data_IF_497613966586
#
_entry.id   IF_497613966586
#
_cell.length_a   1.000
_cell.length_b   1.000
_cell.length_c   1.000
_cell.angle_alpha   90.00
_cell.angle_beta   90.00
_cell.angle_gamma   90.00
#
_symmetry.space_group_name_H-M   'P 1'
#
loop_
_entity.id
_entity.type
_entity.pdbx_description
1 polymer ?
#
# COMPACT_ATOMS: atom_id res chain seq x y z
N UNK A 1 -15.52 -14.28 3.53
CA UNK A 1 -14.16 -13.91 2.91
C UNK A 1 -14.34 -12.42 2.89
N UNK A 2 -13.28 -11.25 3.63
CA UNK A 2 -13.74 -9.78 3.55
C UNK A 2 -13.57 -9.38 1.97
N UNK A 3 -14.31 -8.77 1.44
CA UNK A 3 -14.40 -8.12 -0.03
C UNK A 3 -13.56 -7.12 -0.51
N UNK A 4 -13.31 -6.49 1.11
CA UNK A 4 -13.14 -5.17 1.45
C UNK A 4 -11.83 -5.49 3.00
N UNK A 5 -10.42 -4.77 2.80
CA UNK A 5 -9.98 -4.16 4.08
C UNK A 5 -9.85 -3.11 4.37
N UNK A 6 -9.77 -2.13 5.35
CA UNK A 6 -9.01 -1.15 5.50
C UNK A 6 -7.96 -0.90 6.42
N UNK A 7 -6.97 -0.31 6.41
CA UNK A 7 -5.67 -0.19 7.46
C UNK A 7 -5.42 1.41 7.37
N UNK A 8 -4.62 1.45 8.67
CA UNK A 8 -4.26 3.21 8.95
C UNK A 8 -2.64 3.18 9.07
N UNK A 9 -1.85 3.97 8.61
CA UNK A 9 -0.20 4.32 8.96
C UNK A 9 -0.16 5.62 9.36
N UNK A 10 0.38 6.29 10.51
CA UNK A 10 0.70 7.26 10.70
C UNK A 10 2.05 7.55 10.06
N UNK A 11 2.10 8.72 9.00
CA UNK A 11 3.35 9.01 8.82
C UNK A 11 3.90 10.03 9.97
N UNK A 12 5.96 9.76 10.29
CA UNK A 12 6.00 10.64 11.21
C UNK A 12 7.45 11.34 10.38
N UNK A 13 8.19 12.04 10.81
CA UNK A 13 9.19 12.53 10.08
C UNK A 13 10.33 11.28 10.81
N UNK A 14 9.98 11.15 12.15
CA UNK A 14 10.95 9.86 12.38
C UNK A 14 11.52 8.30 11.46
N UNK A 15 10.81 8.62 10.09
CA UNK A 15 10.87 7.11 9.39
C UNK A 15 12.20 7.65 8.90
N UNK A 16 12.85 6.25 8.88
CA UNK A 16 14.20 6.61 7.52
C UNK A 16 14.52 7.49 6.29
N UNK A 17 13.24 6.82 5.22
CA UNK A 17 13.45 7.32 4.14
C UNK A 17 13.36 8.82 4.09
N UNK A 18 12.88 9.18 5.29
CA UNK A 18 12.39 11.16 5.43
C UNK A 18 13.98 12.08 5.35
N UNK A 19 15.13 11.31 5.84
CA UNK A 19 16.59 11.37 5.24
C UNK A 19 17.07 11.77 4.28
N UNK A 20 16.15 11.08 3.19
CA UNK A 20 16.30 11.57 1.79
C UNK A 20 15.66 11.65 0.85
N UNK A 21 14.22 11.38 1.24
CA UNK A 21 13.31 11.26 0.36
C UNK A 21 11.92 13.00 1.08
N UNK A 22 12.32 14.77 0.91
CA UNK A 22 13.73 14.92 0.17
C UNK A 22 14.31 16.05 1.14
N UNK A 23 15.82 15.94 0.66
CA UNK A 23 16.78 17.00 1.46
C UNK A 23 16.07 18.52 1.26
N UNK A 24 16.34 19.02 2.16
CA UNK A 24 16.39 20.21 1.95
C UNK A 24 17.44 21.09 0.77
N UNK A 25 17.26 22.25 -0.12
CA UNK A 25 15.30 22.79 0.75
C UNK A 25 14.35 22.21 -0.16
N UNK A 26 13.73 20.60 -0.86
CA UNK A 26 12.85 20.46 -1.42
C UNK A 26 11.94 19.92 0.28
N UNK A 27 10.24 19.65 -0.06
CA UNK A 27 9.70 19.40 1.38
C UNK A 27 10.29 17.74 1.45
N UNK A 28 9.85 17.65 2.62
CA UNK A 28 9.91 15.63 3.56
C UNK A 28 8.85 15.60 3.00
N UNK A 29 8.78 14.39 2.48
CA UNK A 29 7.48 13.64 1.71
C UNK A 29 7.60 12.24 1.54
N UNK A 30 6.80 11.61 2.13
CA UNK A 30 6.85 10.11 1.97
C UNK A 30 6.99 9.48 0.20
N UNK A 31 7.81 8.54 0.01
CA UNK A 31 7.80 8.01 -1.50
C UNK A 31 6.44 7.60 -1.79
N UNK A 32 6.22 7.73 -3.09
CA UNK A 32 5.34 7.05 -3.53
C UNK A 32 5.22 5.88 -3.49
N UNK A 33 6.61 5.11 -3.47
CA UNK A 33 6.41 3.65 -3.66
C UNK A 33 6.19 3.18 -1.86
N UNK A 34 6.37 3.75 -0.89
CA UNK A 34 5.95 3.50 0.43
C UNK A 34 4.82 3.55 0.49
N UNK A 35 3.87 4.46 -0.56
CA UNK A 35 2.38 4.08 -0.32
C UNK A 35 2.22 3.11 -0.75
N UNK A 36 2.53 2.65 -2.13
CA UNK A 36 2.09 1.37 -2.46
C UNK A 36 2.46 0.44 -1.77
N UNK A 37 3.43 -0.04 -1.11
CA UNK A 37 3.89 -0.98 -0.03
C UNK A 37 2.86 -0.88 1.10
N UNK A 38 2.65 0.19 1.17
CA UNK A 38 1.16 0.27 2.54
C UNK A 38 -0.15 -0.24 1.60
N UNK A 39 -0.16 0.03 0.67
CA UNK A 39 -1.76 -0.77 -0.31
C UNK A 39 -1.68 -1.86 -0.19
N UNK A 40 -0.32 -2.60 -0.89
CA UNK A 40 0.04 -3.98 -1.24
C UNK A 40 0.18 -5.12 0.06
N UNK A 41 0.64 -4.27 0.98
CA UNK A 41 0.36 -5.18 2.69
C UNK A 41 -1.19 -5.29 3.07
N UNK A 42 -1.87 -3.91 2.89
CA UNK A 42 -3.26 -4.37 2.88
C UNK A 42 -4.02 -4.71 2.01
N UNK A 43 -3.78 -5.20 0.84
CA UNK A 43 -4.69 -6.17 0.48
C UNK A 43 -4.05 -7.14 0.09
N UNK A 44 -2.85 -7.39 0.89
CA UNK A 44 -2.19 -8.96 1.42
C UNK A 44 -3.12 -9.22 2.63
N UNK A 45 -3.73 -8.27 3.49
CA UNK A 45 -4.60 -8.58 4.63
C UNK A 45 -5.64 -9.60 4.36
N UNK A 46 -6.30 -9.16 3.03
CA UNK A 46 -7.40 -10.40 2.15
C UNK A 46 -7.20 -11.73 2.07
N UNK A 47 -5.90 -11.89 2.52
CA UNK A 47 -5.74 -13.65 2.29
C UNK A 47 -5.78 -14.43 3.91
N UNK A 48 -5.78 -13.54 4.56
CA UNK A 48 -5.38 -14.28 6.22
C UNK A 48 -4.31 -14.81 6.35
N UNK A 49 -3.73 -15.15 7.19
CA UNK A 49 -2.83 -15.73 8.38
C UNK A 49 -2.19 -16.88 7.54
N UNK A 50 -0.47 -16.95 7.50
CA UNK A 50 -0.20 -17.70 6.91
C UNK A 50 0.55 -17.94 5.56
N UNK A 51 -0.01 -16.64 4.85
CA UNK A 51 0.06 -16.38 3.20
C UNK A 51 1.46 -15.12 3.51
N UNK A 52 2.26 -14.93 2.39
CA UNK A 52 2.68 -14.12 2.11
C UNK A 52 2.49 -13.53 0.27
N UNK A 53 2.19 -12.27 0.24
CA UNK A 53 1.66 -11.64 -1.02
C UNK A 53 2.94 -10.68 -0.82
N UNK A 54 3.01 -10.86 -2.26
CA UNK A 54 4.56 -10.33 -3.06
C UNK A 54 4.18 -9.33 -4.18
N UNK A 55 4.16 -8.62 -4.03
CA UNK A 55 3.59 -7.31 -5.19
C UNK A 55 3.99 -7.59 -6.19
N UNK A 56 3.40 -7.75 -7.46
CA UNK A 56 4.12 -8.22 -9.33
C UNK A 56 3.52 -7.13 -10.15
N UNK A 57 2.82 -6.57 -10.15
CA UNK A 57 2.02 -5.50 -10.89
C UNK A 57 1.67 -4.46 -10.31
N UNK A 58 2.14 -3.11 -10.93
CA UNK A 58 1.37 -2.19 -10.45
C UNK A 58 0.55 -1.38 -11.80
N UNK A 59 -0.94 -1.23 -11.71
CA UNK A 59 -1.39 -0.85 -13.18
C UNK A 59 -2.21 0.44 -12.33
N UNK A 60 -2.14 1.35 -13.36
CA UNK A 60 -3.54 2.77 -13.21
C UNK A 60 -2.91 3.33 -11.86
N UNK A 61 -1.54 3.16 -11.77
CA UNK A 61 -1.22 4.08 -10.50
C UNK A 61 -1.45 5.60 -10.85
N UNK A 62 -2.17 6.63 -9.67
CA UNK A 62 -2.47 7.90 -9.98
C UNK A 62 -2.00 8.12 -8.25
N UNK A 63 -0.92 9.23 -7.92
CA UNK A 63 -0.58 10.37 -7.08
C UNK A 63 -0.85 11.27 -7.45
N UNK A 64 -2.30 12.22 -6.43
CA UNK A 64 -2.38 13.31 -6.46
C UNK A 64 -1.79 14.27 -5.42
N UNK A 65 -1.74 14.35 -4.63
CA UNK A 65 -0.66 15.03 -3.28
C UNK A 65 0.68 14.34 -2.64
N UNK A 66 0.95 14.86 -2.24
CA UNK A 66 2.19 14.92 -1.40
C UNK A 66 2.05 14.20 -0.38
N UNK A 67 2.32 13.38 0.65
CA UNK A 67 2.06 12.91 2.24
C UNK A 67 3.19 13.40 2.42
N UNK A 68 2.83 14.21 3.92
CA UNK A 68 3.66 14.48 4.21
C UNK A 68 4.00 13.98 6.29
N UNK A 69 5.22 14.46 6.68
CA UNK A 69 5.13 14.19 8.25
C UNK A 69 4.24 14.72 9.51
N UNK A 70 2.97 13.90 10.06
CA UNK A 70 1.78 14.43 10.51
C UNK A 70 0.60 13.95 9.81
N UNK A 71 0.59 13.35 8.50
CA UNK A 71 -0.41 12.80 7.62
C UNK A 71 -0.94 11.03 8.19
N UNK A 72 -2.19 11.27 8.44
CA UNK A 72 -2.44 9.97 8.97
C UNK A 72 -3.63 9.30 7.30
N UNK A 73 -2.43 8.14 6.94
CA UNK A 73 -3.14 7.34 5.08
C UNK A 73 -4.35 6.44 6.20
N UNK A 74 -5.23 6.34 5.60
CA UNK A 74 -6.40 5.39 5.87
C UNK A 74 -5.87 4.50 3.87
N UNK A 75 -5.52 3.13 3.77
CA UNK A 75 -5.21 2.60 2.82
C UNK A 75 -6.88 1.76 2.94
N UNK A 76 -7.33 1.69 1.84
CA UNK A 76 -8.69 0.69 1.73
C UNK A 76 -8.08 -0.42 0.42
N UNK A 77 -8.49 -1.55 0.53
CA UNK A 77 -8.35 -2.65 -0.11
C UNK A 77 -9.20 -3.29 -0.86
N UNK A 78 -9.88 -3.48 -2.17
CA UNK A 78 -11.45 -4.22 -2.51
C UNK A 78 -10.69 -5.29 -3.61
N UNK A 79 -11.23 -6.57 -2.91
CA UNK A 79 -10.33 -7.52 -4.04
C UNK A 79 -11.34 -7.31 -5.34
N UNK A 80 -10.63 -7.35 -6.41
CA UNK A 80 -10.97 -7.13 -7.61
C UNK A 80 -11.15 -8.65 -8.61
N UNK A 81 -10.33 -9.69 -7.97
CA UNK A 81 -10.23 -11.17 -8.65
C UNK A 81 -9.51 -11.57 -8.01
N UNK A 82 -9.70 -13.53 -7.55
CA UNK A 82 -8.51 -14.38 -7.28
C UNK A 82 -8.55 -15.58 -7.99
N UNK A 83 -7.47 -15.77 -8.55
CA UNK A 83 -7.33 -17.25 -9.32
C UNK A 83 -5.80 -17.97 -9.09
N UNK A 84 -5.86 -18.99 -8.42
CA UNK A 84 -4.81 -19.89 -7.76
C UNK A 84 -4.11 -18.68 -6.99
N UNK A 85 -3.01 -18.71 -7.30
CA UNK A 85 -1.70 -17.98 -6.66
C UNK A 85 -1.87 -16.57 -7.13
N UNK A 86 -2.84 -15.90 -7.63
CA UNK A 86 -2.86 -14.43 -8.00
C UNK A 86 -3.73 -13.66 -7.22
N UNK A 87 -3.82 -12.79 -7.16
CA UNK A 87 -4.61 -12.00 -6.42
C UNK A 87 -4.62 -10.13 -7.02
N UNK A 88 -5.88 -9.99 -7.50
CA UNK A 88 -5.90 -8.44 -7.89
C UNK A 88 -6.56 -7.50 -7.34
N UNK A 89 -6.73 -6.37 -6.80
CA UNK A 89 -7.00 -5.51 -5.78
C UNK A 89 -6.96 -4.17 -6.18
N UNK A 90 -8.13 -3.30 -6.43
CA UNK A 90 -7.80 -1.99 -6.38
C UNK A 90 -7.59 -1.52 -4.82
N UNK A 91 -6.82 -0.53 -5.08
CA UNK A 91 -6.45 0.00 -3.67
C UNK A 91 -6.59 1.61 -3.67
N UNK A 92 -6.27 2.10 -2.60
CA UNK A 92 -6.66 3.64 -2.48
C UNK A 92 -6.18 4.01 -1.17
N UNK A 93 -5.54 5.19 -0.89
CA UNK A 93 -5.32 5.86 -0.12
C UNK A 93 -5.59 7.30 -0.22
N UNK A 94 -6.17 7.75 1.36
CA UNK A 94 -6.88 9.06 1.41
C UNK A 94 -6.27 9.20 3.05
N UNK A 95 -6.18 10.93 2.60
CA UNK A 95 -5.61 11.77 4.34
C UNK A 95 -7.00 12.56 4.56
N UNK A 96 -7.30 12.45 5.75
CA UNK A 96 -9.04 13.01 6.29
C UNK A 96 -9.99 13.01 5.25
N UNK A 97 -10.28 12.05 4.76
CA UNK A 97 -11.08 11.56 3.53
C UNK A 97 -10.70 12.09 2.34
N UNK A 98 -9.49 12.40 1.89
CA UNK A 98 -9.39 13.38 0.79
C UNK A 98 -7.83 12.23 -0.24
N UNK A 99 -8.87 11.81 -1.18
CA UNK A 99 -7.68 10.97 -1.99
C UNK A 99 -6.25 11.38 -2.23
N UNK A 100 -5.48 10.66 -1.73
CA UNK A 100 -4.02 10.82 -2.02
C UNK A 100 -2.99 10.00 -3.32
N UNK A 101 -3.68 8.80 -3.05
CA UNK A 101 -3.11 7.94 -4.27
C UNK A 101 -4.29 6.70 -4.69
N UNK A 102 -4.05 6.04 -5.71
CA UNK A 102 -4.72 5.28 -6.00
C UNK A 102 -3.93 4.14 -6.60
N UNK A 103 -4.14 2.58 -7.05
CA UNK A 103 -3.93 1.85 -8.57
C UNK A 103 -4.41 0.60 -8.24
N UNK A 104 -4.84 -0.10 -9.24
CA UNK A 104 -4.32 -1.87 -9.31
C UNK A 104 -3.13 -2.01 -9.01
N UNK A 105 -3.63 -3.48 -8.16
CA UNK A 105 -2.25 -4.29 -7.68
C UNK A 105 -1.93 -5.73 -8.16
N UNK A 106 -1.59 -6.00 -8.74
CA UNK A 106 -1.46 -7.50 -8.33
C UNK A 106 -0.42 -8.35 -7.87
N UNK A 107 -1.23 -9.10 -6.34
CA UNK A 107 -0.31 -9.80 -5.36
C UNK A 107 0.00 -11.33 -5.74
N UNK A 108 1.35 -11.74 -5.87
CA UNK A 108 1.62 -13.16 -5.96
C UNK A 108 1.15 -14.13 -4.37
N UNK A 109 0.77 -14.85 -4.03
CA UNK A 109 0.62 -15.46 -3.07
C UNK A 109 1.38 -16.66 -2.94
N UNK A 110 2.16 -16.95 -1.67
CA UNK A 110 2.37 -18.33 -1.73
C UNK A 110 2.34 -18.35 -0.06
N UNK A 111 2.70 -19.80 0.54
CA UNK A 111 2.42 -20.38 1.53
C UNK A 111 3.43 -20.07 2.52
N UNK A 112 2.97 -19.97 3.47
CA UNK A 112 4.57 -19.65 4.74
C UNK A 112 4.45 -20.44 5.09
N UNK A 113 5.86 -21.81 4.69
CA UNK A 113 5.84 -22.87 5.12
C UNK A 113 6.31 -23.68 4.11
N UNK A 114 5.93 -23.71 2.87
CA UNK A 114 7.00 -24.32 1.75
C UNK A 114 8.03 -23.69 1.33
N UNK A 115 8.14 -22.46 1.77
CA UNK A 115 9.53 -21.61 1.39
C UNK A 115 10.92 -21.64 2.29
N UNK A 116 11.71 -23.36 2.59
CA UNK A 116 12.95 -22.82 2.20
C UNK A 116 13.87 -23.69 1.12
#
# INVERSE_FOLDING_TARGET
>A
TEEEVVAQKCVTVNEPYFQGHFRPPFPSAMPGTMILEGMAQTAGLLLGEGKLAVLAEVGRARFRRLVVPGDRLTFRAKLLRRRGPVLQAQVQAEVEGEPVAEAEITLVVRDVGEAR
#
